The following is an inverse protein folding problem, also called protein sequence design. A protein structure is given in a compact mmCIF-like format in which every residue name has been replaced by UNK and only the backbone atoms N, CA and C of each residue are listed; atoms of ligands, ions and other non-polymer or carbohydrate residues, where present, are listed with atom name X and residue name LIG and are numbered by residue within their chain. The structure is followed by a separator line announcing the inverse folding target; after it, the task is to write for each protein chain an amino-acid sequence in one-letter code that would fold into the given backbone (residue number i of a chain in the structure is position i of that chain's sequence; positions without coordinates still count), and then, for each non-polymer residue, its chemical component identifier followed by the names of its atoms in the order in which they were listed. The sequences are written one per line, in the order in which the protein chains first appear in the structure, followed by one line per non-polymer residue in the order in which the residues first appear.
data_IF_899269047266
#
_entry.id   IF_899269047266
#
_cell.length_a   1.000
_cell.length_b   1.000
_cell.length_c   1.000
_cell.angle_alpha   90.00
_cell.angle_beta   90.00
_cell.angle_gamma   90.00
#
_symmetry.space_group_name_H-M   'P 1'
#
loop_
_entity.id
_entity.type
_entity.pdbx_description
1 polymer ?
#
# COMPACT_ATOMS: atom_id res chain seq x y z
N UNK A 1 -16.93 -13.03 39.76
CA UNK A 1 -16.76 -11.95 38.96
C UNK A 1 -15.28 -12.43 38.38
N UNK A 2 -15.42 -13.36 37.49
CA UNK A 2 -14.06 -13.26 36.22
C UNK A 2 -13.85 -12.14 35.76
N UNK A 3 -12.54 -11.49 35.62
CA UNK A 3 -11.82 -10.99 34.61
C UNK A 3 -11.69 -11.79 33.60
N UNK A 4 -12.20 -11.14 32.73
CA UNK A 4 -11.61 -11.66 31.03
C UNK A 4 -10.55 -11.30 30.73
N UNK A 5 -9.30 -11.94 31.13
CA UNK A 5 -8.12 -11.71 30.54
C UNK A 5 -7.86 -11.37 29.08
N UNK A 6 -8.23 -10.56 28.56
CA UNK A 6 -8.05 -10.11 27.10
C UNK A 6 -6.40 -9.94 26.78
N UNK A 7 -6.16 -11.23 26.82
CA UNK A 7 -4.66 -11.89 25.70
C UNK A 7 -4.93 -11.28 24.45
N UNK A 8 -4.38 -9.94 24.62
CA UNK A 8 -4.35 -9.39 23.22
C UNK A 8 -2.78 -10.45 22.69
N UNK A 9 -2.83 -11.21 22.07
CA UNK A 9 -1.74 -11.61 21.13
C UNK A 9 -0.87 -10.98 20.44
N UNK A 10 0.18 -10.26 21.76
CA UNK A 10 0.82 -9.28 20.71
C UNK A 10 1.73 -10.68 19.91
N UNK A 11 2.04 -10.64 18.48
CA UNK A 11 2.59 -11.38 17.82
C UNK A 11 3.65 -10.72 17.61
N UNK A 12 4.73 -10.82 18.14
CA UNK A 12 6.08 -10.44 18.46
C UNK A 12 6.91 -11.19 17.60
N UNK A 13 7.50 -10.33 16.24
CA UNK A 13 8.69 -10.45 15.18
C UNK A 13 7.73 -11.98 14.32
N UNK A 14 7.51 -11.61 12.85
CA UNK A 14 8.01 -11.72 11.57
C UNK A 14 8.55 -10.21 10.77
N UNK A 15 9.38 -10.34 11.38
CA UNK A 15 9.88 -8.91 10.09
C UNK A 15 10.12 -9.34 8.63
N UNK A 16 9.88 -10.69 8.46
CA UNK A 16 10.03 -11.17 7.15
C UNK A 16 8.79 -11.45 6.33
N UNK A 17 7.99 -10.85 6.86
CA UNK A 17 6.49 -10.69 5.60
C UNK A 17 6.12 -9.65 5.02
N UNK A 18 6.53 -8.59 5.52
CA UNK A 18 6.04 -7.12 4.56
C UNK A 18 7.43 -7.16 3.55
N UNK A 19 8.53 -7.33 3.90
CA UNK A 19 9.34 -7.02 2.58
C UNK A 19 9.30 -8.22 1.59
N UNK A 20 9.03 -9.16 1.76
CA UNK A 20 8.64 -10.18 1.03
C UNK A 20 7.20 -9.85 -0.04
N UNK A 21 6.23 -9.86 0.70
CA UNK A 21 5.01 -9.50 0.33
C UNK A 21 5.09 -7.76 -0.62
N UNK A 22 5.61 -6.88 -0.53
CA UNK A 22 5.66 -5.73 -1.48
C UNK A 22 6.40 -6.32 -2.57
N UNK A 23 7.70 -6.93 -2.29
CA UNK A 23 8.50 -7.29 -3.67
C UNK A 23 7.55 -8.38 -4.33
N UNK A 24 6.66 -9.01 -3.95
CA UNK A 24 5.97 -9.88 -4.66
C UNK A 24 4.94 -8.75 -5.11
N UNK A 25 4.62 -8.15 -4.70
CA UNK A 25 3.50 -6.92 -5.44
C UNK A 25 4.07 -6.84 -6.64
N UNK A 26 5.50 -6.17 -6.16
CA UNK A 26 6.07 -5.48 -7.22
C UNK A 26 6.13 -6.57 -8.76
N UNK A 27 6.75 -7.72 -8.02
CA UNK A 27 6.92 -8.73 -9.30
C UNK A 27 5.58 -9.17 -9.98
N UNK A 28 4.57 -8.99 -9.42
CA UNK A 28 3.17 -9.58 -10.08
C UNK A 28 2.68 -8.20 -10.53
N UNK A 29 2.72 -7.27 -10.24
CA UNK A 29 2.45 -6.07 -10.73
C UNK A 29 2.76 -5.68 -12.24
N UNK A 30 4.62 -6.05 -12.43
CA UNK A 30 5.42 -5.90 -13.38
C UNK A 30 5.15 -7.36 -14.46
N UNK A 31 4.93 -7.95 -14.11
CA UNK A 31 3.77 -9.30 -14.98
C UNK A 31 2.41 -9.03 -15.16
N UNK A 32 1.80 -8.15 -15.16
CA UNK A 32 0.33 -7.86 -15.41
C UNK A 32 -0.61 -8.64 -14.61
N UNK A 33 0.13 -9.50 -13.29
CA UNK A 33 -0.68 -10.06 -12.87
C UNK A 33 -1.71 -9.30 -11.21
N UNK A 34 -2.69 -8.86 -12.12
CA UNK A 34 -3.00 -7.17 -10.88
C UNK A 34 -3.85 -8.38 -9.70
N UNK A 35 -4.52 -9.43 -9.83
CA UNK A 35 -5.09 -9.80 -8.48
C UNK A 35 -4.58 -10.62 -7.21
N UNK A 36 -3.26 -10.87 -7.96
CA UNK A 36 -1.91 -11.71 -6.89
C UNK A 36 -1.25 -10.38 -6.29
N UNK A 37 -1.05 -9.29 -7.27
CA UNK A 37 -0.40 -7.78 -6.82
C UNK A 37 -1.38 -7.23 -5.74
N UNK A 38 -2.80 -7.50 -6.20
CA UNK A 38 -3.46 -6.63 -5.20
C UNK A 38 -3.60 -7.59 -3.70
N UNK A 39 -3.24 -9.03 -4.25
CA UNK A 39 -3.33 -10.15 -2.58
C UNK A 39 -1.93 -9.81 -1.73
N UNK A 40 -1.10 -9.87 -2.63
CA UNK A 40 0.21 -8.97 -1.68
C UNK A 40 0.33 -7.77 -1.06
N UNK A 41 -0.41 -6.63 -1.71
CA UNK A 41 -0.60 -5.72 -1.38
C UNK A 41 -1.48 -5.51 -0.12
N UNK A 42 -2.38 -6.63 0.22
CA UNK A 42 -3.39 -6.34 0.94
C UNK A 42 -2.38 -7.31 2.12
N UNK A 43 -1.61 -8.42 2.28
CA UNK A 43 -1.05 -9.06 2.99
C UNK A 43 0.39 -7.87 3.63
N UNK A 44 0.64 -7.07 2.75
CA UNK A 44 1.96 -6.19 3.20
C UNK A 44 0.89 -4.50 3.70
N UNK A 45 -0.21 -4.69 3.51
CA UNK A 45 -1.05 -3.39 4.19
C UNK A 45 -1.55 -4.20 6.21
N UNK A 46 -1.67 -5.67 6.23
CA UNK A 46 -1.99 -6.08 7.33
C UNK A 46 -1.02 -5.84 8.08
N UNK A 47 0.53 -6.09 8.03
CA UNK A 47 1.83 -5.87 8.48
C UNK A 47 1.89 -4.61 8.85
N UNK A 48 1.74 -3.64 7.96
CA UNK A 48 2.02 -1.88 8.58
C UNK A 48 1.12 -1.32 7.47
N UNK A 49 -0.23 -1.08 8.28
CA UNK A 49 -1.83 -0.41 8.11
C UNK A 49 -1.03 1.22 7.27
N UNK A 50 0.33 1.77 8.02
CA UNK A 50 0.84 3.04 7.53
C UNK A 50 1.89 3.21 6.80
N UNK A 51 1.88 2.15 6.30
CA UNK A 51 3.14 2.02 4.77
C UNK A 51 3.02 3.01 3.89
N UNK A 52 3.89 3.81 3.21
CA UNK A 52 3.56 4.59 2.19
C UNK A 52 3.97 3.80 1.19
N UNK A 53 4.77 2.99 1.33
CA UNK A 53 5.08 2.02 0.22
C UNK A 53 3.86 0.95 -0.43
N UNK A 54 3.13 0.68 0.33
CA UNK A 54 1.77 -0.10 0.78
C UNK A 54 0.94 0.79 0.08
N UNK A 55 0.82 1.95 0.10
CA UNK A 55 -0.54 2.75 -0.69
C UNK A 55 -0.14 3.08 -1.93
N UNK A 56 1.42 3.26 -2.29
CA UNK A 56 2.45 3.93 -3.53
C UNK A 56 2.05 2.27 -4.50
N UNK A 57 2.29 1.41 -4.33
CA UNK A 57 1.94 -0.02 -5.09
C UNK A 57 0.74 -0.27 -5.16
N UNK A 58 -0.47 0.08 -3.95
CA UNK A 58 -1.79 0.28 -4.60
C UNK A 58 -2.38 1.33 -5.61
N UNK A 59 -1.54 2.36 -6.06
CA UNK A 59 -1.40 3.72 -6.44
C UNK A 59 -1.10 2.86 -7.60
N UNK A 60 -0.29 2.49 -8.28
CA UNK A 60 -0.26 1.95 -9.24
C UNK A 60 -0.57 0.84 -10.07
N UNK A 61 -1.50 0.07 -9.15
CA UNK A 61 -1.88 -1.05 -9.13
C UNK A 61 -3.41 -0.70 -10.18
N UNK A 62 -3.64 0.63 -9.46
CA UNK A 62 -4.81 1.57 -9.94
C UNK A 62 -4.77 1.91 -10.88
N UNK A 63 -3.76 2.64 -11.14
CA UNK A 63 -2.95 3.57 -12.50
C UNK A 63 -3.20 2.60 -13.67
N UNK A 64 -2.31 1.11 -13.70
CA UNK A 64 -2.73 0.44 -14.37
C UNK A 64 -3.55 -0.47 -15.06
N UNK A 65 -4.80 -0.23 -13.91
CA UNK A 65 -6.19 -0.72 -14.23
C UNK A 65 -7.07 0.30 -15.01
N UNK A 66 -6.33 1.52 -15.00
CA UNK A 66 -6.87 3.14 -15.31
C UNK A 66 -8.07 3.06 -14.13
N UNK A 67 -8.52 3.15 -13.47
CA UNK A 67 -8.95 3.27 -12.00
C UNK A 67 -8.21 4.77 -11.32
N UNK A 68 -8.50 5.74 -11.67
CA UNK A 68 -8.38 7.21 -11.48
C UNK A 68 -8.06 7.32 -9.80
N UNK A 69 -9.82 7.10 -9.91
CA UNK A 69 -10.50 7.59 -8.51
C UNK A 69 -9.58 6.85 -7.80
N UNK A 70 -9.34 5.74 -7.12
CA UNK A 70 -8.83 4.67 -6.39
C UNK A 70 -7.36 4.97 -6.39
N UNK A 71 -6.36 5.38 -7.55
CA UNK A 71 -5.08 5.74 -7.67
C UNK A 71 -5.03 6.95 -7.15
N UNK A 72 -6.19 8.16 -7.32
CA UNK A 72 -5.76 9.27 -6.57
C UNK A 72 -5.99 8.83 -4.74
N UNK A 73 -6.66 8.08 -4.46
CA UNK A 73 -7.20 7.92 -3.18
C UNK A 73 -5.85 7.08 -2.29
N UNK A 74 -5.33 6.53 -2.98
CA UNK A 74 -3.80 5.45 -2.99
C UNK A 74 -2.52 6.70 -2.74
N UNK A 75 -2.54 7.53 -3.62
CA UNK A 75 -1.47 8.38 -3.72
C UNK A 75 -1.45 9.51 -2.88
N UNK A 76 -3.12 9.82 -2.13
CA UNK A 76 -3.23 11.00 -1.11
C UNK A 76 -2.87 10.28 0.07
N UNK A 77 -2.78 9.03 0.10
CA UNK A 77 -2.81 8.36 1.07
C UNK A 77 -0.94 8.14 1.30
N UNK A 78 -0.22 7.34 0.09
CA UNK A 78 0.92 7.38 0.30
C UNK A 78 1.58 8.95 0.98
N UNK A 79 1.00 10.19 0.19
CA UNK A 79 1.47 11.24 0.90
C UNK A 79 1.42 11.86 2.22
N UNK A 80 0.11 11.05 2.45
CA UNK A 80 -0.19 11.35 4.31
C UNK A 80 1.18 10.46 4.81
N UNK A 81 1.21 9.43 4.93
CA UNK A 81 1.65 8.67 5.88
C UNK A 81 3.26 8.48 5.49
N UNK A 82 3.92 9.34 4.23
CA UNK A 82 5.39 9.24 4.10
C UNK A 82 6.00 10.43 4.67
N UNK A 83 7.45 10.25 5.28
CA UNK A 83 8.24 11.21 5.64
C UNK A 83 9.34 11.25 4.53
N UNK A 84 9.19 10.80 3.13
CA UNK A 84 10.22 10.69 2.61
C UNK A 84 10.00 11.55 1.79
N UNK A 85 10.71 12.99 1.64
CA UNK A 85 10.43 14.31 0.36
C UNK A 85 10.48 13.40 -0.85
N UNK A 86 10.99 12.34 -1.04
CA UNK A 86 11.22 12.26 -2.47
C UNK A 86 9.63 11.05 -3.08
N UNK A 87 9.23 10.79 -2.08
CA UNK A 87 8.24 9.93 -1.91
C UNK A 87 6.69 10.77 -2.36
N UNK A 88 6.82 11.93 -1.14
CA UNK A 88 5.94 12.95 -1.71
C UNK A 88 5.82 13.47 -2.44
N UNK A 89 6.81 13.85 -3.12
CA UNK A 89 7.26 14.68 -4.48
C UNK A 89 6.21 13.46 -5.84
N UNK A 90 6.48 12.37 -5.65
CA UNK A 90 6.48 11.49 -6.51
C UNK A 90 4.63 11.20 -6.69
N UNK A 91 3.97 11.62 -5.17
CA UNK A 91 2.91 10.89 -4.75
C UNK A 91 2.03 13.00 -5.67
N UNK A 92 2.77 14.12 -5.01
CA UNK A 92 1.89 14.97 -5.76
C UNK A 92 1.81 14.96 -7.27
N UNK A 93 2.90 14.40 -7.92
CA UNK A 93 3.29 14.27 -9.56
C UNK A 93 1.98 13.64 -9.87
N UNK A 94 2.14 12.26 -9.75
CA UNK A 94 0.77 11.53 -9.83
C UNK A 94 -0.26 12.14 -9.40
N UNK A 95 -0.84 12.52 -8.26
CA UNK A 95 -1.84 13.30 -8.09
C UNK A 95 -2.51 14.45 -8.99
N UNK A 96 -1.34 15.54 -9.30
CA UNK A 96 -1.43 16.35 -10.08
C UNK A 96 -2.13 15.85 -11.70
N UNK A 97 -1.51 14.88 -12.37
CA UNK A 97 -1.88 14.30 -13.56
C UNK A 97 -3.11 13.63 -13.35
N UNK A 98 -3.02 12.73 -12.93
CA UNK A 98 -4.71 12.23 -12.19
C UNK A 98 -5.91 12.98 -12.25
N UNK A 99 -5.41 14.21 -11.13
CA UNK A 99 -6.63 15.63 -11.36
C UNK A 99 -6.79 15.88 -12.53
N UNK A 100 -5.93 16.24 -13.47
CA UNK A 100 -6.51 16.73 -14.49
C UNK A 100 -6.40 16.55 -16.07
N UNK A 101 -6.76 14.60 -15.83
CA UNK A 101 -7.29 13.85 -16.57
C UNK A 101 -8.39 13.50 -16.44
N UNK A 102 -9.51 14.22 -15.54
CA UNK A 102 -11.08 14.26 -15.01
C UNK A 102 -12.01 15.40 -15.09
#
# INVERSE_FOLDING_TARGET
MMKILLIFFLFSTLSADESNSLLMATAALNAGMYEEALTHIKRAKLSDPTSPEVYQMKAFLHEALNQPKEALQAWSNCLKYSKSKKIKEQARNHINILSEEQ
#
